data_IF_083695770882
#
_entry.id   IF_083695770882
#
_cell.length_a   1.000
_cell.length_b   1.000
_cell.length_c   1.000
_cell.angle_alpha   90.00
_cell.angle_beta   90.00
_cell.angle_gamma   90.00
#
_symmetry.space_group_name_H-M   'P 1'
#
loop_
_entity.id
_entity.type
_entity.pdbx_description
1 polymer ?
#
# COMPACT_ATOMS: atom_id res chain seq x y z
N UNK A 1 12.16 -13.53 7.64
CA UNK A 1 11.22 -13.13 7.69
C UNK A 1 10.48 -13.17 5.99
N UNK A 2 8.69 -13.79 6.12
CA UNK A 2 8.14 -13.52 4.62
C UNK A 2 7.80 -12.36 4.72
N UNK A 3 7.60 -11.73 3.91
CA UNK A 3 7.12 -10.53 3.40
C UNK A 3 5.69 -10.65 3.09
N UNK A 4 5.20 -10.55 3.72
CA UNK A 4 3.37 -10.65 3.46
C UNK A 4 3.16 -9.69 2.05
N UNK A 5 2.18 -10.16 1.15
CA UNK A 5 2.12 -9.53 0.33
C UNK A 5 0.64 -8.38 0.64
N UNK A 6 0.58 -7.41 -0.25
CA UNK A 6 -0.20 -6.26 -0.31
C UNK A 6 -1.53 -6.52 -0.45
N UNK A 7 -1.79 -7.54 -0.82
CA UNK A 7 -3.21 -8.05 -1.41
C UNK A 7 -3.89 -8.97 -0.10
N UNK A 8 -2.99 -9.45 0.49
CA UNK A 8 -2.36 -10.43 1.76
C UNK A 8 -3.10 -9.61 2.87
N UNK A 9 -2.50 -8.46 3.06
CA UNK A 9 -2.03 -7.29 4.09
C UNK A 9 -4.05 -6.75 4.25
N UNK A 10 -3.90 -6.25 3.12
CA UNK A 10 -5.15 -5.27 2.57
C UNK A 10 -6.47 -6.24 2.68
N UNK A 11 -6.94 -7.74 2.53
CA UNK A 11 -7.65 -8.64 2.79
C UNK A 11 -7.81 -8.96 4.32
N UNK A 12 -6.52 -9.04 4.67
CA UNK A 12 -6.80 -9.71 6.47
C UNK A 12 -7.21 -7.67 7.30
N UNK A 13 -6.52 -6.37 6.20
CA UNK A 13 -7.84 -5.39 7.05
C UNK A 13 -8.82 -5.14 7.04
N UNK A 14 -9.32 -5.54 6.04
CA UNK A 14 -11.21 -5.89 5.71
C UNK A 14 -11.50 -6.71 6.42
N UNK A 15 -11.01 -8.11 7.00
CA UNK A 15 -11.59 -8.72 7.74
C UNK A 15 -11.06 -8.18 9.44
N UNK A 16 -10.44 -6.98 9.40
CA UNK A 16 -10.14 -6.68 10.93
C UNK A 16 -11.54 -5.79 11.11
N UNK A 17 -11.72 -5.20 10.40
CA UNK A 17 -13.02 -4.07 9.82
C UNK A 17 -14.29 -4.95 10.34
N UNK A 18 -14.48 -5.69 9.26
CA UNK A 18 -15.82 -6.35 9.50
C UNK A 18 -15.67 -7.02 10.81
N UNK A 19 -14.84 -7.08 12.04
CA UNK A 19 -14.73 -7.86 13.19
C UNK A 19 -15.22 -6.48 14.50
N UNK A 20 -15.10 -5.48 14.21
CA UNK A 20 -14.44 -4.83 14.81
C UNK A 20 -16.34 -3.71 14.64
N UNK A 21 -16.57 -3.89 13.79
CA UNK A 21 -17.99 -3.57 13.17
C UNK A 21 -18.44 -4.64 13.92
N UNK A 22 -18.79 -5.31 13.91
CA UNK A 22 -19.66 -7.08 14.55
C UNK A 22 -20.16 -6.52 15.95
N UNK A 23 -19.19 -5.54 16.73
CA UNK A 23 -19.52 -5.34 18.03
C UNK A 23 -19.94 -6.86 19.21
N UNK A 24 -18.93 -8.06 18.23
CA UNK A 24 -19.45 -9.12 19.22
C UNK A 24 -18.01 -9.58 19.71
N UNK A 25 -16.84 -8.40 20.09
CA UNK A 25 -15.50 -8.75 20.35
C UNK A 25 -15.85 -7.99 22.22
N UNK A 26 -15.08 -8.55 23.00
CA UNK A 26 -14.37 -8.05 24.21
C UNK A 26 -13.51 -6.95 24.19
N UNK A 27 -13.09 -6.67 24.87
CA UNK A 27 -12.29 -5.11 24.92
C UNK A 27 -11.00 -5.74 24.75
N UNK A 28 -10.28 -6.60 25.07
CA UNK A 28 -9.18 -6.76 25.14
C UNK A 28 -8.65 -7.52 23.62
N UNK A 29 -9.83 -8.16 23.15
CA UNK A 29 -9.53 -8.78 21.85
C UNK A 29 -9.73 -7.32 20.34
N UNK A 30 -10.91 -6.47 20.90
CA UNK A 30 -10.57 -5.35 19.63
C UNK A 30 -9.68 -4.06 20.34
N UNK A 31 -8.80 -4.11 21.28
CA UNK A 31 -7.88 -3.95 21.15
C UNK A 31 -6.44 -4.42 20.24
N UNK A 32 -6.13 -5.68 20.40
CA UNK A 32 -5.63 -6.24 19.40
C UNK A 32 -5.77 -6.30 18.59
N UNK A 33 -6.82 -6.69 17.73
CA UNK A 33 -7.46 -6.35 16.09
C UNK A 33 -7.21 -4.96 15.99
N UNK A 34 -7.39 -3.13 16.54
CA UNK A 34 -7.33 -2.37 16.70
C UNK A 34 -5.77 -2.28 16.02
N UNK A 35 -5.24 -2.50 17.09
CA UNK A 35 -3.47 -2.26 16.84
C UNK A 35 -2.58 -3.29 15.55
N UNK A 36 -3.40 -4.27 15.31
CA UNK A 36 -3.21 -4.68 14.25
C UNK A 36 -3.61 -4.09 12.85
N UNK A 37 -4.91 -3.41 13.68
CA UNK A 37 -5.52 -2.93 11.63
C UNK A 37 -4.81 -2.06 11.43
N UNK A 38 -4.11 -1.09 12.19
CA UNK A 38 -2.90 0.05 12.47
C UNK A 38 -1.56 -0.26 11.63
N UNK A 39 -1.08 -1.51 12.34
CA UNK A 39 0.23 -1.89 11.43
C UNK A 39 -0.02 -2.07 10.14
N UNK A 40 -1.15 -2.73 9.96
CA UNK A 40 -1.81 -2.81 8.23
C UNK A 40 -1.58 -2.14 7.80
N UNK A 41 -2.74 -1.11 8.16
CA UNK A 41 -3.50 0.14 7.41
C UNK A 41 -1.85 0.92 6.88
N UNK A 42 -0.80 1.23 8.15
CA UNK A 42 0.83 1.79 7.72
C UNK A 42 1.75 0.94 6.49
N UNK A 43 1.36 -0.14 6.28
CA UNK A 43 2.03 -1.27 5.35
C UNK A 43 1.66 -0.71 4.13
N UNK A 44 0.19 -0.98 3.80
CA UNK A 44 -0.41 -0.98 2.69
C UNK A 44 0.15 0.33 1.72
N UNK A 45 -0.19 1.55 3.23
CA UNK A 45 0.25 2.68 2.15
C UNK A 45 1.77 3.14 2.10
N UNK A 46 2.76 2.19 2.44
CA UNK A 46 3.93 2.11 2.08
C UNK A 46 4.19 1.75 1.03
N UNK A 47 3.28 0.61 0.58
CA UNK A 47 3.39 -0.09 -0.42
C UNK A 47 3.00 0.40 -1.27
N UNK A 48 1.59 1.02 -1.24
CA UNK A 48 1.05 1.85 -2.27
C UNK A 48 1.95 3.37 -2.90
N UNK A 49 2.60 3.97 -2.13
CA UNK A 49 4.09 5.08 -2.11
C UNK A 49 4.49 4.58 -3.10
N UNK A 50 5.29 3.35 -2.75
CA UNK A 50 6.08 2.66 -3.48
C UNK A 50 5.91 2.36 -4.71
N UNK A 51 4.54 1.76 -5.20
CA UNK A 51 4.25 1.97 -6.51
C UNK A 51 3.74 3.19 -7.39
N UNK A 52 3.27 3.86 -6.53
CA UNK A 52 3.50 5.05 -7.43
C UNK A 52 4.41 6.05 -7.26
N UNK A 53 5.37 5.90 -6.25
CA UNK A 53 7.12 6.40 -6.87
C UNK A 53 7.64 5.87 -8.45
N UNK A 54 7.70 4.09 -8.13
CA UNK A 54 8.10 3.55 -9.19
C UNK A 54 6.94 4.10 -10.57
N UNK A 55 6.09 4.21 -10.65
CA UNK A 55 5.37 4.79 -11.75
C UNK A 55 5.61 6.22 -12.13
N UNK A 56 5.89 6.89 -11.15
CA UNK A 56 6.27 8.22 -11.85
C UNK A 56 7.85 8.39 -12.08
N UNK A 57 8.84 7.57 -11.54
CA UNK A 57 9.89 7.45 -12.31
C UNK A 57 9.61 6.76 -13.97
N UNK A 58 8.66 5.89 -13.57
CA UNK A 58 8.68 4.86 -15.57
C UNK A 58 8.05 6.23 -15.90
N UNK A 59 7.05 7.12 -16.05
CA UNK A 59 6.79 8.28 -16.87
C UNK A 59 8.07 9.34 -16.78
N UNK A 60 8.50 9.57 -16.05
CA UNK A 60 9.67 10.75 -16.06
C UNK A 60 11.05 10.30 -17.52
N UNK A 61 10.82 9.02 -17.41
CA UNK A 61 11.99 7.93 -17.93
C UNK A 61 11.59 8.35 -19.55
N UNK A 62 9.96 8.13 -19.61
CA UNK A 62 9.46 7.99 -20.98
C UNK A 62 9.12 10.00 -21.99
N UNK A 63 8.81 10.51 -20.84
CA UNK A 63 9.19 11.83 -21.03
C UNK A 63 10.60 12.48 -21.48
N UNK A 64 11.68 11.83 -20.47
CA UNK A 64 12.86 12.46 -20.41
C UNK A 64 13.82 11.44 -22.02
N UNK A 65 13.15 10.34 -22.67
CA UNK A 65 13.21 9.63 -23.82
C UNK A 65 13.21 10.34 -24.79
N UNK A 66 11.65 11.29 -25.05
CA UNK A 66 11.34 11.79 -25.91
C UNK A 66 12.11 13.23 -25.72
N UNK A 67 12.56 13.98 -24.92
CA UNK A 67 13.46 15.01 -24.81
C UNK A 67 14.58 14.97 -25.46
N UNK A 68 14.90 13.86 -25.28
CA UNK A 68 16.43 13.14 -25.76
C UNK A 68 16.63 12.90 -26.62
N UNK A 69 15.57 12.67 -27.98
CA UNK A 69 15.29 12.45 -29.33
C UNK A 69 14.90 13.51 -30.07
N UNK A 70 14.59 14.89 -29.18
CA UNK A 70 14.43 16.12 -29.92
C UNK A 70 15.85 16.93 -29.98
N UNK A 71 17.00 16.90 -29.32
CA UNK A 71 18.19 17.20 -29.36
C UNK A 71 19.03 16.37 -30.08
N UNK A 72 18.82 15.53 -30.60
CA UNK A 72 19.94 14.57 -31.62
C UNK A 72 19.50 15.25 -32.69
N UNK A 73 18.45 15.38 -33.40
CA UNK A 73 18.22 16.06 -34.72
C UNK A 73 18.19 17.58 -35.11
N UNK A 74 18.86 18.24 -34.30
CA UNK A 74 18.91 19.79 -34.13
C UNK A 74 20.86 20.12 -34.27
#
# INVERSE_FOLDING_TARGET
MKKIKFEDALKRLEAIVDKLESGALDLEDSIKLYEEGIDLSVYCQKQLNQAEGKIQRLMKKLDGDLEAMELEDL
#
